data_IF_681333860844
#
_entry.id   IF_681333860844
#
_cell.length_a   1.000
_cell.length_b   1.000
_cell.length_c   1.000
_cell.angle_alpha   90.00
_cell.angle_beta   90.00
_cell.angle_gamma   90.00
#
_symmetry.space_group_name_H-M   'P 1'
#
loop_
_entity.id
_entity.type
_entity.pdbx_description
1 polymer ?
#
# COMPACT_ATOMS: atom_id res chain seq x y z
N UNK A 1 -12.41 -1.23 -29.20
CA UNK A 1 -11.29 -0.14 -29.27
C UNK A 1 -12.03 1.02 -28.90
N UNK A 2 -10.91 1.76 -27.84
CA UNK A 2 -10.82 2.46 -27.17
C UNK A 2 -9.31 2.50 -26.89
N UNK A 3 -8.61 4.06 -27.07
CA UNK A 3 -7.09 3.92 -26.60
C UNK A 3 -7.04 4.80 -25.30
N UNK A 4 -5.63 4.19 -24.88
CA UNK A 4 -4.84 4.09 -24.02
C UNK A 4 -4.11 5.30 -24.34
N UNK A 5 -4.50 6.13 -22.51
CA UNK A 5 -4.61 7.41 -22.16
C UNK A 5 -4.31 6.94 -20.78
N UNK A 6 -2.91 6.90 -20.30
CA UNK A 6 -2.57 6.98 -19.04
C UNK A 6 -0.80 7.76 -19.79
N UNK A 7 -0.56 8.74 -19.06
CA UNK A 7 0.04 9.73 -19.43
C UNK A 7 1.81 8.31 -18.83
N UNK A 8 2.72 8.24 -19.51
CA UNK A 8 3.50 7.57 -19.34
C UNK A 8 4.63 7.50 -18.18
N UNK A 9 4.50 8.05 -17.18
CA UNK A 9 4.93 8.64 -16.16
C UNK A 9 6.45 7.93 -16.26
N UNK A 10 6.83 6.87 -16.34
CA UNK A 10 8.36 5.94 -16.89
C UNK A 10 9.10 7.20 -17.90
N UNK A 11 8.52 7.66 -18.63
CA UNK A 11 9.43 8.48 -19.33
C UNK A 11 9.44 9.85 -19.01
N UNK A 12 9.23 10.63 -17.95
CA UNK A 12 8.99 11.72 -17.95
C UNK A 12 10.40 11.69 -16.56
N UNK A 13 10.64 10.98 -15.71
CA UNK A 13 11.69 10.51 -15.11
C UNK A 13 13.62 10.48 -15.46
N UNK A 14 13.28 9.91 -17.28
CA UNK A 14 14.27 9.83 -17.58
C UNK A 14 15.04 10.83 -18.73
N UNK A 15 15.17 12.47 -17.74
CA UNK A 15 15.45 13.19 -18.20
C UNK A 15 17.03 13.28 -18.12
N UNK A 16 17.86 12.70 -19.45
CA UNK A 16 19.04 13.10 -19.97
C UNK A 16 20.12 12.25 -19.15
N UNK A 17 20.14 11.42 -19.68
CA UNK A 17 22.01 11.11 -20.31
C UNK A 17 21.54 9.99 -21.06
N UNK A 18 21.46 10.29 -22.28
CA UNK A 18 21.26 9.03 -23.37
C UNK A 18 22.94 8.58 -23.45
N UNK A 19 23.90 7.26 -23.08
CA UNK A 19 24.59 6.95 -23.16
C UNK A 19 24.75 6.07 -24.32
N UNK A 20 24.82 6.25 -26.15
CA UNK A 20 25.04 5.26 -26.69
C UNK A 20 26.23 4.43 -26.92
N UNK A 21 26.24 3.50 -26.68
CA UNK A 21 27.31 2.37 -27.11
C UNK A 21 27.90 3.06 -28.04
N UNK A 22 28.98 3.62 -28.15
CA UNK A 22 30.25 3.91 -29.03
C UNK A 22 30.41 2.03 -29.40
N UNK A 23 30.17 1.28 -30.53
CA UNK A 23 30.90 -0.16 -31.40
C UNK A 23 32.31 0.11 -30.89
N UNK A 24 32.83 -0.98 -30.34
CA UNK A 24 33.99 -1.84 -30.35
C UNK A 24 33.92 -2.39 -28.95
N UNK A 25 33.83 -3.53 -30.20
CA UNK A 25 34.13 -5.21 -29.46
C UNK A 25 35.74 -5.31 -28.89
N UNK A 26 35.77 -6.20 -28.00
CA UNK A 26 37.03 -6.19 -27.49
C UNK A 26 37.98 -5.38 -25.76
N UNK A 27 36.80 -5.46 -25.20
CA UNK A 27 37.31 -5.10 -23.73
C UNK A 27 36.43 -4.95 -22.61
N UNK A 28 35.11 -5.94 -22.56
CA UNK A 28 34.06 -5.50 -22.08
C UNK A 28 33.33 -5.79 -20.76
N UNK A 29 34.32 -7.01 -20.18
CA UNK A 29 34.80 -7.41 -18.89
C UNK A 29 35.32 -6.96 -17.66
N UNK A 30 36.29 -6.02 -17.70
CA UNK A 30 36.98 -5.53 -16.86
C UNK A 30 36.09 -3.83 -16.34
N UNK A 31 35.30 -3.32 -16.81
CA UNK A 31 35.04 -1.78 -17.33
C UNK A 31 33.43 -2.40 -16.81
N UNK A 32 32.83 -3.50 -17.11
CA UNK A 32 31.66 -3.83 -16.14
C UNK A 32 31.43 -4.35 -14.76
N UNK A 33 32.67 -4.57 -14.42
CA UNK A 33 33.20 -5.02 -12.79
C UNK A 33 33.32 -3.79 -12.13
N UNK A 34 33.59 -3.13 -12.77
CA UNK A 34 34.11 -1.48 -12.14
C UNK A 34 32.88 -0.81 -11.79
N UNK A 35 32.00 -0.49 -13.01
CA UNK A 35 30.64 -0.11 -13.10
C UNK A 35 29.92 -0.60 -11.88
N UNK A 36 30.03 -2.29 -11.88
CA UNK A 36 29.23 -2.42 -10.81
C UNK A 36 29.26 -2.47 -9.01
N UNK A 37 31.13 -2.52 -9.06
CA UNK A 37 31.45 -2.17 -7.61
C UNK A 37 31.30 -0.63 -7.15
N UNK A 38 30.97 0.12 -8.24
CA UNK A 38 30.47 1.52 -7.54
C UNK A 38 29.31 1.33 -7.72
N UNK A 39 28.20 0.88 -7.87
CA UNK A 39 27.16 1.02 -7.31
C UNK A 39 26.92 0.43 -6.40
N UNK A 40 27.31 -0.52 -6.52
CA UNK A 40 27.57 -1.40 -4.83
C UNK A 40 27.59 -0.60 -3.89
N UNK A 41 29.02 0.66 -3.77
CA UNK A 41 29.48 0.83 -3.24
C UNK A 41 28.43 2.52 -2.73
N UNK A 42 27.95 3.10 -3.70
CA UNK A 42 26.86 4.06 -3.92
C UNK A 42 25.57 3.56 -3.39
N UNK A 43 25.40 2.40 -2.85
CA UNK A 43 24.29 1.51 -2.69
C UNK A 43 24.20 1.79 -1.06
N UNK A 44 25.45 0.72 -0.39
CA UNK A 44 26.49 0.86 0.59
C UNK A 44 26.13 2.49 1.27
N UNK A 45 26.71 3.53 0.55
CA UNK A 45 26.88 4.52 1.48
C UNK A 45 25.60 5.16 1.71
N UNK A 46 24.48 4.93 0.62
CA UNK A 46 22.93 5.67 0.43
C UNK A 46 22.40 4.96 1.90
N UNK A 47 23.02 3.56 2.28
CA UNK A 47 22.19 3.14 3.86
C UNK A 47 22.73 3.46 4.65
N UNK A 48 24.04 3.33 4.16
CA UNK A 48 24.92 3.86 5.99
C UNK A 48 24.54 5.56 5.89
N UNK A 49 24.13 6.48 5.00
CA UNK A 49 23.79 7.48 5.27
C UNK A 49 22.08 8.12 5.92
N UNK A 50 21.29 6.93 5.39
CA UNK A 50 20.34 6.47 6.14
C UNK A 50 20.26 6.62 7.68
N UNK A 51 20.83 5.28 7.80
CA UNK A 51 21.05 5.02 9.34
C UNK A 51 21.48 5.87 10.00
N UNK A 52 22.69 6.76 9.68
CA UNK A 52 23.13 7.91 10.37
C UNK A 52 22.30 9.16 10.17
N UNK A 53 21.41 9.73 9.68
CA UNK A 53 20.09 10.03 10.03
C UNK A 53 19.19 9.73 10.69
N UNK A 54 18.87 9.08 10.59
CA UNK A 54 18.25 8.42 11.68
C UNK A 54 18.52 8.47 13.19
N UNK A 55 19.59 7.89 13.52
CA UNK A 55 20.43 8.08 14.45
C UNK A 55 20.81 9.06 15.19
N UNK A 56 21.01 10.71 14.18
CA UNK A 56 21.70 11.62 14.66
C UNK A 56 19.83 12.33 15.18
N UNK A 57 18.92 12.41 14.36
CA UNK A 57 17.33 12.25 14.74
C UNK A 57 16.67 11.79 16.19
N UNK A 58 17.47 10.81 16.37
CA UNK A 58 17.05 9.88 17.70
C UNK A 58 17.82 10.09 18.87
N UNK A 59 19.11 10.79 18.22
CA UNK A 59 20.18 11.90 19.89
C UNK A 59 19.79 13.07 19.55
N UNK A 60 19.35 13.75 18.52
CA UNK A 60 18.79 15.32 19.14
C UNK A 60 17.39 15.29 20.03
N UNK A 61 16.42 14.10 19.14
CA UNK A 61 15.22 14.05 20.30
C UNK A 61 15.02 13.88 21.61
N UNK A 62 16.12 13.19 21.72
CA UNK A 62 16.65 12.27 23.14
C UNK A 62 17.50 13.57 24.07
N UNK A 63 17.94 14.30 23.28
CA UNK A 63 18.43 15.52 24.35
C UNK A 63 17.51 16.46 25.14
N UNK A 64 16.48 16.85 23.84
CA UNK A 64 15.23 17.87 23.78
C UNK A 64 14.66 16.96 24.72
N UNK A 65 13.94 15.39 24.75
CA UNK A 65 13.05 15.10 26.11
C UNK A 65 14.27 14.73 27.18
N UNK A 66 15.30 14.77 27.28
CA UNK A 66 15.98 14.83 28.24
C UNK A 66 16.11 16.14 29.18
N UNK A 67 16.06 17.28 28.23
CA UNK A 67 15.84 18.27 28.56
C UNK A 67 14.52 18.93 29.17
N UNK A 68 13.45 18.04 28.93
CA UNK A 68 12.22 18.71 29.14
C UNK A 68 11.61 17.95 30.61
N UNK A 69 12.33 17.00 30.71
CA UNK A 69 12.38 15.97 31.67
C UNK A 69 12.89 15.83 33.35
N UNK A 70 13.85 17.10 33.44
CA UNK A 70 14.60 17.04 33.88
C UNK A 70 14.77 18.56 33.88
N UNK A 71 14.09 19.77 34.01
CA UNK A 71 14.20 20.90 34.79
C UNK A 71 14.32 20.86 35.67
N UNK A 72 15.74 20.77 36.48
CA UNK A 72 16.59 21.63 37.31
C UNK A 72 16.15 21.28 38.62
N UNK A 73 16.61 20.16 39.53
CA UNK A 73 16.45 20.14 40.91
C UNK A 73 16.67 21.22 42.03
N UNK A 74 16.74 22.42 41.02
CA UNK A 74 16.71 23.80 41.84
C UNK A 74 15.46 24.52 42.02
N UNK A 75 14.43 23.70 41.03
CA UNK A 75 13.09 24.70 41.27
C UNK A 75 11.86 24.12 42.40
N UNK A 76 12.44 23.22 43.56
CA UNK A 76 11.84 22.71 44.70
C UNK A 76 11.86 23.50 45.80
N UNK A 77 12.24 25.22 45.54
CA UNK A 77 12.03 25.73 46.94
C UNK A 77 11.02 27.33 46.30
N UNK A 78 9.83 27.27 46.38
CA UNK A 78 9.11 28.18 46.25
C UNK A 78 7.84 27.74 45.31
N UNK A 79 6.61 27.43 45.70
CA UNK A 79 5.22 28.53 46.34
C UNK A 79 4.02 27.32 46.58
N UNK A 80 4.33 27.05 47.58
CA UNK A 80 2.64 26.00 48.35
C UNK A 80 2.15 27.21 48.65
N UNK A 81 1.10 27.85 47.64
CA UNK A 81 -0.60 28.49 48.27
C UNK A 81 -1.19 28.76 47.09
N UNK A 82 -1.84 27.66 46.54
CA UNK A 82 -3.57 28.36 46.68
C UNK A 82 -4.60 27.43 46.03
N UNK A 83 -5.07 26.51 46.49
CA UNK A 83 -6.58 26.10 46.80
C UNK A 83 -7.34 26.91 46.37
N UNK A 84 -7.73 26.77 45.06
CA UNK A 84 -9.23 27.09 44.71
C UNK A 84 -10.04 26.83 43.53
N UNK A 85 -10.88 25.73 44.18
CA UNK A 85 -12.07 25.24 42.90
C UNK A 85 -12.57 25.32 41.50
N UNK A 86 -13.09 24.57 40.70
CA UNK A 86 -13.60 24.54 39.81
C UNK A 86 -14.00 23.70 39.34
N UNK A 87 -15.21 23.12 39.53
CA UNK A 87 -16.21 22.11 38.90
C UNK A 87 -16.26 22.64 37.09
N UNK A 88 -16.52 21.34 36.40
CA UNK A 88 -17.31 21.40 34.98
C UNK A 88 -16.40 20.33 34.28
N UNK A 89 -17.78 19.35 34.63
CA UNK A 89 -18.02 17.79 33.73
C UNK A 89 -18.20 18.26 32.68
N UNK A 90 -18.09 17.04 31.57
CA UNK A 90 -18.70 16.56 30.55
C UNK A 90 -17.49 15.36 30.22
N UNK A 91 -18.62 13.94 29.94
CA UNK A 91 -18.17 12.79 29.55
C UNK A 91 -18.26 12.51 28.31
N UNK A 92 -17.38 11.89 27.67
CA UNK A 92 -17.21 11.16 26.47
C UNK A 92 -16.34 10.36 26.14
N UNK A 93 -16.81 9.21 25.90
CA UNK A 93 -15.97 7.74 25.49
C UNK A 93 -14.46 7.84 24.70
N UNK A 94 -13.71 8.00 24.80
CA UNK A 94 -12.98 6.43 25.05
C UNK A 94 -12.44 5.87 23.95
N UNK A 95 -11.43 6.27 23.70
CA UNK A 95 -9.75 5.42 23.25
C UNK A 95 -8.58 6.21 23.80
N UNK A 96 -7.93 5.28 23.89
CA UNK A 96 -6.69 5.96 24.48
C UNK A 96 -5.92 6.18 22.95
N UNK A 97 -5.73 7.76 22.99
CA UNK A 97 -5.18 8.41 22.66
C UNK A 97 -3.53 8.24 22.67
N UNK A 98 -2.84 7.29 21.64
CA UNK A 98 -1.96 7.30 21.30
C UNK A 98 -1.69 8.35 20.87
N UNK A 99 -0.40 9.47 21.03
CA UNK A 99 0.14 10.82 20.81
C UNK A 99 1.02 10.41 19.90
N UNK A 100 0.58 10.87 18.73
CA UNK A 100 1.58 11.08 17.85
C UNK A 100 2.08 12.03 17.51
N UNK A 101 3.72 12.18 16.90
CA UNK A 101 3.72 13.63 16.38
C UNK A 101 5.53 13.15 15.36
N UNK A 102 5.44 14.21 14.47
CA UNK A 102 6.32 14.13 13.66
C UNK A 102 7.47 14.25 14.15
N UNK A 103 8.13 13.99 13.80
CA UNK A 103 10.49 13.71 13.98
C UNK A 103 10.63 15.75 13.30
N UNK A 104 11.38 16.19 14.21
CA UNK A 104 11.60 17.16 13.80
C UNK A 104 13.21 17.47 12.73
N UNK A 105 12.55 17.44 11.58
CA UNK A 105 13.46 17.29 10.30
C UNK A 105 14.04 18.82 10.63
N UNK A 106 15.35 18.60 10.14
CA UNK A 106 15.58 19.99 9.67
C UNK A 106 15.46 20.16 8.36
N UNK A 107 15.37 21.41 7.42
CA UNK A 107 14.27 21.01 6.11
C UNK A 107 15.75 20.60 5.11
N UNK A 108 17.06 20.46 5.66
CA UNK A 108 18.04 20.37 4.82
C UNK A 108 18.83 18.17 5.27
N UNK A 109 18.05 18.27 6.13
CA UNK A 109 17.51 16.66 6.74
C UNK A 109 16.76 15.65 5.74
N UNK A 110 15.66 16.89 5.80
CA UNK A 110 14.10 15.79 4.88
C UNK A 110 14.52 15.70 3.86
N UNK A 111 15.14 16.79 3.13
CA UNK A 111 15.30 16.69 1.56
C UNK A 111 16.65 15.45 1.09
N UNK A 112 17.69 15.49 1.74
CA UNK A 112 18.70 14.14 1.91
C UNK A 112 18.07 13.11 2.32
N UNK A 113 16.89 12.95 2.92
CA UNK A 113 16.31 11.58 3.66
C UNK A 113 15.59 11.42 2.63
N UNK A 114 14.36 12.04 1.90
CA UNK A 114 13.82 12.06 0.51
C UNK A 114 14.21 11.09 -1.01
N UNK A 115 15.90 11.99 -0.67
CA UNK A 115 16.51 11.66 -2.47
C UNK A 115 17.35 10.09 -1.78
N UNK A 116 17.56 9.92 -0.84
CA UNK A 116 18.37 8.92 -0.23
C UNK A 116 17.37 7.46 -0.02
N UNK A 117 16.25 8.02 0.12
CA UNK A 117 15.27 6.67 -0.14
C UNK A 117 15.08 6.78 -1.44
N UNK A 118 14.51 7.43 -2.56
CA UNK A 118 14.69 7.56 -4.11
C UNK A 118 16.08 6.49 -4.20
N UNK A 119 17.11 7.13 -4.17
CA UNK A 119 18.03 6.73 -4.79
C UNK A 119 18.66 5.62 -4.52
N UNK A 120 18.32 4.91 -3.09
CA UNK A 120 18.14 3.41 -2.84
C UNK A 120 17.18 2.65 -3.48
N UNK A 121 16.27 2.79 -3.98
CA UNK A 121 15.15 2.25 -5.00
C UNK A 121 15.53 2.06 -6.06
N UNK A 122 15.59 2.91 -6.59
CA UNK A 122 16.71 3.20 -8.05
C UNK A 122 18.11 2.66 -8.40
N UNK A 123 19.05 2.55 -7.09
CA UNK A 123 19.90 1.68 -7.84
C UNK A 123 19.11 0.38 -7.32
N UNK A 124 18.81 -0.36 -6.56
CA UNK A 124 17.58 -1.50 -6.32
C UNK A 124 17.00 -2.24 -7.50
N UNK A 125 16.43 -1.42 -8.14
CA UNK A 125 15.85 -1.56 -9.44
C UNK A 125 16.68 -1.88 -10.38
N UNK A 126 17.90 -1.05 -10.83
CA UNK A 126 19.10 -1.51 -11.54
C UNK A 126 19.87 -2.23 -11.64
N UNK A 127 19.95 -2.84 -10.28
CA UNK A 127 20.62 -4.37 -10.22
C UNK A 127 19.66 -5.49 -10.07
N UNK A 128 18.41 -5.27 -10.05
CA UNK A 128 17.64 -6.71 -10.12
C UNK A 128 17.38 -6.64 -12.05
N UNK A 129 17.97 -5.31 -12.50
CA UNK A 129 17.63 -5.36 -14.25
C UNK A 129 19.30 -6.03 -15.02
N UNK A 130 20.18 -5.40 -13.92
CA UNK A 130 21.50 -5.68 -14.74
C UNK A 130 22.89 -6.10 -13.61
N UNK A 131 22.65 -6.24 -12.89
CA UNK A 131 23.66 -7.18 -11.40
C UNK A 131 22.92 -7.28 -10.25
N UNK A 132 22.73 -8.90 -10.13
CA UNK A 132 21.87 -9.41 -8.98
C UNK A 132 22.97 -9.27 -7.58
N UNK A 133 23.83 -8.95 -7.84
CA UNK A 133 24.65 -8.66 -6.48
C UNK A 133 23.72 -7.34 -5.77
N UNK A 134 23.44 -6.05 -6.23
CA UNK A 134 22.72 -5.17 -5.49
C UNK A 134 22.08 -5.54 -4.95
N UNK A 135 21.13 -6.70 -5.34
CA UNK A 135 19.25 -6.98 -4.87
C UNK A 135 19.56 -7.79 -3.95
N UNK A 136 21.08 -8.64 -3.92
CA UNK A 136 21.00 -9.59 -3.11
C UNK A 136 21.72 -8.69 -2.01
N UNK A 137 22.49 -7.84 -1.72
CA UNK A 137 22.74 -7.05 -0.59
C UNK A 137 21.80 -6.14 -0.23
N UNK A 138 20.76 -5.43 -0.88
CA UNK A 138 19.50 -4.71 -0.62
C UNK A 138 19.02 -5.85 0.44
N UNK A 139 18.32 -7.52 0.05
CA UNK A 139 17.99 -8.45 1.21
C UNK A 139 18.57 -8.63 2.36
N UNK A 140 20.13 -8.62 2.13
CA UNK A 140 21.53 -9.52 3.23
C UNK A 140 21.47 -8.28 4.45
N UNK A 141 20.91 -6.78 3.90
CA UNK A 141 21.25 -5.52 4.55
C UNK A 141 19.65 -5.58 5.40
N UNK A 142 18.71 -6.19 4.99
CA UNK A 142 17.63 -5.81 5.02
C UNK A 142 16.87 -4.51 5.50
N UNK A 143 17.24 -3.92 4.11
CA UNK A 143 17.20 -2.79 3.48
C UNK A 143 15.50 -2.30 3.35
N UNK A 144 14.72 -3.12 2.64
CA UNK A 144 13.54 -3.21 3.20
C UNK A 144 13.01 -3.03 4.71
N UNK A 145 13.41 -3.21 5.70
CA UNK A 145 13.06 -3.48 6.89
C UNK A 145 13.22 -1.76 7.47
N UNK A 146 14.86 -1.34 7.48
CA UNK A 146 14.87 -0.17 7.73
C UNK A 146 13.61 0.96 6.89
N UNK A 147 13.53 0.59 5.97
CA UNK A 147 13.22 1.87 4.80
C UNK A 147 11.44 1.87 5.69
N UNK A 148 10.64 0.69 5.77
CA UNK A 148 9.51 0.31 6.43
C UNK A 148 9.42 0.81 7.83
N UNK A 149 10.91 0.48 9.11
CA UNK A 149 10.99 1.24 10.32
C UNK A 149 10.63 2.25 10.45
N UNK A 150 11.37 3.19 9.01
CA UNK A 150 10.99 4.80 9.27
C UNK A 150 9.80 5.24 8.56
N UNK A 151 8.98 4.78 7.77
CA UNK A 151 8.01 4.80 7.45
C UNK A 151 6.81 4.17 8.75
N UNK A 152 6.84 3.31 9.67
CA UNK A 152 6.24 2.94 10.98
C UNK A 152 6.81 3.77 11.86
N UNK A 153 7.43 4.65 11.73
CA UNK A 153 8.25 5.52 13.14
C UNK A 153 8.55 4.34 14.09
N UNK A 154 9.16 3.01 13.98
CA UNK A 154 9.91 2.17 14.33
C UNK A 154 11.41 2.54 14.62
N UNK A 155 12.00 3.20 13.58
CA UNK A 155 12.99 3.52 13.42
C UNK A 155 12.93 4.88 14.61
N UNK A 156 12.38 5.67 15.13
CA UNK A 156 12.29 6.29 15.91
C UNK A 156 11.83 6.20 17.30
N UNK A 157 11.14 4.88 17.62
CA UNK A 157 10.78 4.19 19.13
C UNK A 157 11.87 4.70 20.11
N UNK A 158 12.22 5.46 20.73
CA UNK A 158 13.25 5.47 21.81
C UNK A 158 12.23 4.93 22.92
N UNK A 159 13.13 4.29 23.92
CA UNK A 159 12.63 3.84 25.15
C UNK A 159 11.53 4.88 26.13
N UNK A 160 12.51 6.10 25.80
CA UNK A 160 11.75 7.20 26.76
C UNK A 160 10.87 7.65 26.32
N UNK A 161 10.44 7.80 25.15
CA UNK A 161 8.61 8.03 24.76
C UNK A 161 7.60 7.50 25.18
N UNK A 162 7.36 7.77 26.34
CA UNK A 162 5.86 7.51 27.26
C UNK A 162 4.62 7.99 26.58
N UNK A 163 4.18 6.80 25.97
CA UNK A 163 3.18 6.53 24.72
C UNK A 163 2.75 7.11 23.45
N UNK A 164 4.11 7.82 22.91
CA UNK A 164 4.07 8.64 22.12
C UNK A 164 4.66 8.44 20.96
N UNK A 165 4.13 8.01 19.68
CA UNK A 165 4.61 7.33 18.34
C UNK A 165 5.53 8.91 17.63
N UNK A 166 6.75 8.63 17.21
CA UNK A 166 7.44 9.32 16.57
C UNK A 166 7.30 9.05 15.11
N UNK A 167 6.66 9.96 13.74
CA UNK A 167 6.58 9.61 12.70
C UNK A 167 7.83 10.25 12.18
N UNK A 168 7.83 9.84 10.71
CA UNK A 168 8.42 10.66 9.28
C UNK A 168 7.97 12.14 9.13
N UNK A 169 8.24 12.89 8.67
CA UNK A 169 7.61 14.01 7.59
C UNK A 169 6.87 13.35 6.52
N UNK A 170 5.98 14.16 6.39
CA UNK A 170 5.43 13.63 5.43
C UNK A 170 5.65 13.47 4.10
N UNK A 171 6.43 14.32 3.51
CA UNK A 171 7.31 14.16 2.02
C UNK A 171 8.64 13.16 2.50
N UNK A 172 8.89 12.72 3.16
CA UNK A 172 9.94 11.40 3.66
C UNK A 172 8.76 10.11 3.49
N UNK A 173 8.24 10.17 4.23
CA UNK A 173 6.88 9.18 4.65
C UNK A 173 5.89 8.95 2.86
N UNK A 174 6.06 9.78 2.11
CA UNK A 174 5.42 9.56 0.82
C UNK A 174 6.59 9.00 -0.52
N UNK A 175 7.79 9.68 -0.34
CA UNK A 175 8.60 9.03 -0.47
C UNK A 175 9.03 7.73 -0.64
N UNK A 176 9.13 7.31 0.77
CA UNK A 176 9.36 6.12 1.10
C UNK A 176 8.52 5.50 0.61
N UNK A 177 7.05 5.30 0.81
CA UNK A 177 6.18 4.37 0.27
C UNK A 177 6.22 4.48 -1.40
N UNK A 178 6.11 5.54 -1.59
CA UNK A 178 6.87 5.57 -3.84
C UNK A 178 7.64 4.65 -3.61
N UNK A 179 8.77 4.45 -3.44
CA UNK A 179 10.26 4.01 -3.74
C UNK A 179 9.67 2.25 -3.40
N UNK A 180 8.89 2.06 -2.49
CA UNK A 180 8.59 0.68 -2.31
C UNK A 180 7.36 0.65 -3.43
N UNK A 181 6.65 1.03 -3.61
CA UNK A 181 5.67 0.95 -4.76
C UNK A 181 6.73 0.56 -6.30
N UNK A 182 7.41 1.40 -6.42
CA UNK A 182 8.54 1.25 -7.75
C UNK A 182 9.12 0.17 -7.42
N UNK A 183 9.91 -0.25 -6.03
CA UNK A 183 10.66 -1.36 -6.11
C UNK A 183 9.85 -2.73 -6.67
N UNK A 184 8.49 -2.71 -5.87
CA UNK A 184 7.57 -3.78 -6.21
C UNK A 184 7.40 -4.28 -7.30
N UNK A 185 7.21 -2.96 -8.54
CA UNK A 185 6.13 -2.93 -9.59
C UNK A 185 7.63 -3.58 -10.92
N UNK A 186 9.28 -3.25 -9.77
CA UNK A 186 9.93 -3.21 -11.32
C UNK A 186 10.50 -4.51 -11.06
N UNK A 187 10.56 -5.61 -10.00
CA UNK A 187 11.12 -6.85 -9.91
C UNK A 187 10.69 -7.80 -10.84
N UNK A 188 11.61 -8.53 -11.49
CA UNK A 188 11.08 -9.57 -12.57
C UNK A 188 12.03 -10.88 -12.46
N UNK A 189 12.69 -10.74 -11.59
CA UNK A 189 13.40 -12.30 -10.84
C UNK A 189 11.79 -12.91 -10.35
N UNK A 190 11.48 -13.98 -10.50
CA UNK A 190 10.98 -14.68 -9.21
C UNK A 190 11.45 -14.83 -8.38
N UNK A 191 13.05 -15.35 -8.53
CA UNK A 191 12.99 -15.66 -6.66
C UNK A 191 13.53 -14.22 -5.72
N UNK A 192 13.61 -13.12 -5.98
CA UNK A 192 13.50 -11.35 -6.41
C UNK A 192 12.38 -11.25 -5.55
N UNK A 193 11.46 -11.67 -6.25
CA UNK A 193 10.23 -11.56 -6.24
C UNK A 193 9.76 -11.92 -4.29
N UNK A 194 10.08 -13.42 -4.28
CA UNK A 194 9.49 -13.91 -3.45
C UNK A 194 10.32 -13.76 -2.20
N UNK A 195 11.31 -13.25 -2.59
CA UNK A 195 12.37 -13.29 -1.24
C UNK A 195 11.61 -11.59 -0.73
N UNK A 196 11.22 -10.88 -1.42
CA UNK A 196 10.23 -9.12 -1.11
C UNK A 196 9.30 -9.33 -0.36
N UNK A 197 8.20 -10.54 -0.74
CA UNK A 197 7.31 -10.97 -0.53
C UNK A 197 7.31 -11.99 0.82
N UNK A 198 8.31 -12.63 0.95
CA UNK A 198 8.45 -13.12 2.10
C UNK A 198 9.09 -12.47 3.29
N UNK A 199 9.67 -10.98 2.99
CA UNK A 199 9.93 -9.87 4.16
C UNK A 199 8.34 -9.55 5.13
N UNK A 200 8.32 -9.81 6.35
CA UNK A 200 7.91 -9.79 7.16
C UNK A 200 6.91 -8.17 7.58
N UNK A 201 8.07 -7.47 7.13
CA UNK A 201 8.14 -5.93 6.98
C UNK A 201 7.25 -5.32 6.18
N UNK A 202 6.82 -6.19 4.58
CA UNK A 202 6.07 -5.98 4.08
C UNK A 202 4.87 -5.79 4.58
N UNK A 203 4.87 -6.82 5.68
CA UNK A 203 3.15 -6.55 6.50
C UNK A 203 2.20 -5.46 6.75
N UNK A 204 3.84 -5.10 7.60
CA UNK A 204 3.72 -3.59 8.36
C UNK A 204 3.30 -2.81 7.32
N UNK A 205 4.19 -2.82 6.41
CA UNK A 205 3.59 -1.58 5.30
C UNK A 205 2.42 -1.83 4.96
N UNK A 206 1.70 -2.56 4.63
CA UNK A 206 0.53 -2.73 4.52
C UNK A 206 -0.70 -2.48 5.23
N UNK A 207 -0.27 -2.53 6.71
CA UNK A 207 -1.01 -2.12 8.11
C UNK A 207 -0.35 -0.70 8.26
N UNK A 208 0.30 -0.21 7.51
CA UNK A 208 0.91 1.50 8.13
C UNK A 208 -0.02 2.47 8.51
N UNK A 209 -0.20 2.43 9.62
CA UNK A 209 -1.30 3.52 10.42
C UNK A 209 -1.63 4.82 9.61
N UNK A 210 -2.14 4.97 8.20
CA UNK A 210 -2.29 6.65 7.73
C UNK A 210 -2.95 7.93 9.07
N UNK A 211 -4.52 6.96 9.82
CA UNK A 211 -4.56 7.87 10.66
C UNK A 211 -3.71 8.61 11.80
N UNK A 212 -2.79 8.15 11.95
CA UNK A 212 -1.73 9.00 13.04
C UNK A 212 -1.30 9.85 11.98
N UNK A 213 -0.87 9.79 10.84
CA UNK A 213 -0.14 10.90 9.75
C UNK A 213 -1.17 12.46 9.90
N UNK A 214 -2.75 11.39 9.60
CA UNK A 214 -3.76 12.76 9.83
C UNK A 214 -3.54 13.33 11.37
N UNK A 215 -3.92 12.61 12.15
CA UNK A 215 -3.77 13.04 13.47
C UNK A 215 -2.53 14.02 14.37
N UNK A 216 -1.42 13.68 12.96
CA UNK A 216 -0.26 14.53 13.81
C UNK A 216 -0.36 16.23 13.34
N UNK A 217 -0.50 15.84 12.11
CA UNK A 217 -0.88 17.14 10.94
C UNK A 217 -1.92 18.35 11.15
N UNK A 218 -0.94 19.49 11.59
CA UNK A 218 -1.12 20.85 11.01
C UNK A 218 -1.05 21.19 9.37
N UNK A 219 -1.11 20.51 8.58
CA UNK A 219 -0.53 20.56 7.28
C UNK A 219 -2.25 20.45 6.59
N UNK A 220 -2.05 20.82 5.26
CA UNK A 220 -2.92 21.09 4.53
C UNK A 220 -3.67 19.37 3.66
N UNK A 221 -4.91 19.73 3.61
CA UNK A 221 -5.46 18.35 3.11
C UNK A 221 -4.74 17.85 2.14
N UNK A 222 -4.56 18.00 1.34
CA UNK A 222 -3.76 18.05 0.33
C UNK A 222 -2.48 17.31 -0.04
N UNK A 223 -1.60 17.33 1.31
CA UNK A 223 -0.48 16.93 1.36
C UNK A 223 -0.86 15.39 1.95
N UNK A 224 -2.03 15.28 2.52
CA UNK A 224 -2.37 13.74 3.60
C UNK A 224 -3.25 13.09 1.80
N UNK A 225 -3.14 13.84 1.29
CA UNK A 225 -4.41 12.87 -0.27
C UNK A 225 -3.10 12.48 -0.92
N UNK A 226 -2.06 13.14 -0.95
CA UNK A 226 -0.82 12.70 -1.90
C UNK A 226 -0.02 11.39 -1.44
N UNK A 227 -0.24 11.39 0.23
CA UNK A 227 0.46 10.24 0.61
C UNK A 227 -0.61 9.09 0.01
N UNK A 228 -1.83 9.14 0.36
CA UNK A 228 -2.99 8.45 0.57
C UNK A 228 -2.71 7.86 -0.98
N UNK A 229 -2.81 8.62 -2.28
CA UNK A 229 -2.62 8.24 -3.20
C UNK A 229 -1.43 7.84 -3.90
N UNK A 230 -0.37 8.28 -3.46
CA UNK A 230 0.71 7.03 -3.19
C UNK A 230 1.10 5.67 -2.56
N UNK A 231 0.47 5.23 -1.42
CA UNK A 231 -0.03 4.73 -0.55
C UNK A 231 -0.61 3.64 -1.29
N UNK A 232 -2.19 3.58 -1.95
CA UNK A 232 -3.35 3.24 -2.43
C UNK A 232 -2.13 2.83 -4.16
N UNK A 233 -1.47 3.52 -4.49
CA UNK A 233 -0.76 2.99 -5.61
C UNK A 233 0.20 1.67 -5.86
N UNK A 234 0.35 2.17 -3.76
CA UNK A 234 1.67 0.53 -3.25
C UNK A 234 0.91 -0.55 -3.28
N UNK A 235 0.03 -0.47 -2.65
CA UNK A 235 -1.55 -1.37 -2.75
C UNK A 235 -1.50 -2.43 -3.78
N UNK A 236 -1.74 -1.15 -4.83
CA UNK A 236 -2.12 -1.58 -6.68
C UNK A 236 -0.86 -2.30 -6.95
N UNK A 237 0.62 -2.43 -6.98
CA UNK A 237 1.57 -2.25 -6.96
C UNK A 237 2.14 -4.17 -6.60
N UNK A 238 1.39 -4.14 -5.35
CA UNK A 238 1.02 -5.64 -4.57
C UNK A 238 -0.04 -6.30 -5.11
N UNK A 239 -1.12 -6.10 -5.24
CA UNK A 239 -1.94 -6.91 -6.13
C UNK A 239 -2.17 -7.38 -7.44
N UNK A 240 -1.27 -6.57 -8.28
CA UNK A 240 -0.69 -6.86 -9.60
C UNK A 240 0.37 -7.88 -9.09
N UNK A 241 1.14 -7.97 -8.39
CA UNK A 241 1.98 -9.21 -8.08
C UNK A 241 0.92 -10.62 -7.14
N UNK A 242 -0.12 -11.00 -6.89
CA UNK A 242 -1.12 -11.61 -6.34
C UNK A 242 -1.56 -12.46 -7.13
N UNK A 243 -0.99 -13.46 -7.36
CA UNK A 243 -1.26 -15.07 -8.35
C UNK A 243 -1.92 -16.25 -7.23
N UNK A 244 -2.16 -17.33 -7.77
CA UNK A 244 -1.94 -18.86 -7.12
C UNK A 244 -0.29 -18.86 -6.27
N UNK A 245 0.73 -18.81 -6.76
CA UNK A 245 1.59 -19.05 -5.80
C UNK A 245 2.11 -18.31 -5.50
N UNK A 246 2.02 -17.08 -5.03
CA UNK A 246 2.15 -15.46 -4.13
C UNK A 246 1.18 -15.54 -3.14
N UNK A 247 0.03 -15.81 -3.35
CA UNK A 247 -1.34 -15.40 -2.65
C UNK A 247 -0.75 -15.78 -0.89
N UNK A 248 0.02 -17.04 -1.12
CA UNK A 248 0.36 -17.15 0.52
C UNK A 248 1.18 -16.17 0.97
N UNK A 249 1.80 -15.28 0.47
CA UNK A 249 2.12 -14.10 1.30
C UNK A 249 1.49 -12.90 1.85
N UNK A 250 0.21 -12.92 1.38
CA UNK A 250 -0.56 -12.03 1.60
C UNK A 250 -1.70 -12.74 2.46
N UNK A 251 -1.68 -13.63 3.25
CA UNK A 251 -2.69 -14.28 3.81
C UNK A 251 -1.84 -14.85 5.33
N UNK A 252 -2.99 -14.79 6.44
CA UNK A 252 -2.18 -14.85 7.65
C UNK A 252 -2.94 -16.05 8.44
N UNK A 253 -2.73 -17.17 8.86
CA UNK A 253 -3.26 -17.91 9.33
C UNK A 253 -3.66 -18.10 10.89
N UNK A 254 -4.17 -17.65 11.82
CA UNK A 254 -4.26 -17.93 13.19
C UNK A 254 -3.18 -18.99 13.68
N UNK A 255 -1.88 -18.81 14.71
CA UNK A 255 -1.33 -19.93 14.98
C UNK A 255 -1.61 -20.89 15.81
N UNK A 256 -3.22 -21.22 16.05
CA UNK A 256 -3.38 -21.92 17.18
C UNK A 256 -3.78 -23.51 16.76
N UNK A 257 -3.80 -23.63 15.26
CA UNK A 257 -3.38 -24.87 14.15
C UNK A 257 -2.60 -25.23 13.20
N UNK A 258 -0.80 -24.73 13.21
CA UNK A 258 -0.35 -25.03 13.29
C UNK A 258 -0.22 -26.59 13.16
N UNK A 259 0.12 -26.89 14.52
CA UNK A 259 0.32 -28.61 14.91
C UNK A 259 -1.06 -29.28 14.55
N UNK A 260 -2.13 -28.96 13.86
CA UNK A 260 -3.21 -29.79 13.53
C UNK A 260 -3.15 -30.01 12.01
N UNK A 261 -2.58 -29.43 11.24
CA UNK A 261 -2.13 -29.45 9.73
C UNK A 261 -1.34 -30.57 9.42
N UNK A 262 -0.47 -31.35 10.10
CA UNK A 262 0.45 -32.02 10.02
C UNK A 262 -0.51 -33.70 10.64
N UNK A 263 -1.11 -33.32 11.81
CA UNK A 263 -1.67 -34.54 12.61
C UNK A 263 -2.85 -35.23 11.45
N UNK A 264 -3.42 -34.10 10.79
CA UNK A 264 -4.52 -34.62 10.10
C UNK A 264 -4.10 -35.11 8.60
N UNK A 265 -2.80 -35.35 8.28
CA UNK A 265 -2.53 -36.09 7.37
C UNK A 265 -2.28 -37.34 7.33
N UNK A 266 -1.88 -37.99 8.45
CA UNK A 266 -1.52 -39.10 8.63
C UNK A 266 -2.69 -40.43 9.37
N UNK A 267 -3.83 -39.40 8.97
CA UNK A 267 -5.06 -40.43 9.47
C UNK A 267 -6.14 -40.98 8.41
N UNK A 268 -5.88 -40.26 7.06
CA UNK A 268 -6.62 -40.82 5.94
C UNK A 268 -6.07 -42.67 5.87
N UNK A 269 -6.67 -43.52 6.61
CA UNK A 269 -6.83 -44.70 6.16
C UNK A 269 -8.29 -44.48 5.20
N UNK A 270 -8.03 -45.77 4.23
CA UNK A 270 -9.62 -45.86 3.35
C UNK A 270 -9.89 -47.28 4.40
N UNK A 271 -11.23 -47.08 5.25
CA UNK A 271 -12.24 -48.01 5.42
C UNK A 271 -13.39 -47.26 5.26
N UNK A 272 -14.18 -47.81 4.10
CA UNK A 272 -15.46 -48.33 4.25
C UNK A 272 -16.46 -47.70 5.10
N UNK A 273 -17.56 -47.00 5.56
CA UNK A 273 -18.94 -47.06 5.40
C UNK A 273 -19.49 -45.80 6.04
N UNK A 274 -20.74 -46.06 5.30
CA UNK A 274 -21.99 -44.95 5.21
C UNK A 274 -22.20 -43.98 6.49
N UNK A 275 -22.23 -42.78 5.58
CA UNK A 275 -23.23 -41.80 5.90
C UNK A 275 -23.18 -41.09 7.34
N UNK A 276 -22.17 -40.36 7.28
CA UNK A 276 -21.60 -39.00 8.45
C UNK A 276 -21.22 -37.68 7.32
N UNK A 277 -22.43 -36.70 7.73
CA UNK A 277 -22.21 -35.47 7.29
C UNK A 277 -21.00 -35.21 7.90
N UNK A 278 -20.08 -34.23 6.71
CA UNK A 278 -18.77 -34.21 6.48
C UNK A 278 -19.19 -32.39 7.51
N UNK A 279 -18.98 -32.94 9.05
CA UNK A 279 -18.71 -31.72 9.97
C UNK A 279 -17.24 -30.81 8.94
N UNK A 280 -17.72 -30.02 8.44
CA UNK A 280 -16.93 -28.92 7.46
C UNK A 280 -15.86 -28.43 8.68
N UNK A 281 -15.12 -28.65 8.92
CA UNK A 281 -13.91 -28.01 9.87
C UNK A 281 -14.14 -26.82 10.18
N UNK A 282 -14.85 -26.42 11.46
CA UNK A 282 -14.88 -24.80 11.65
C UNK A 282 -14.45 -23.44 10.79
N UNK A 283 -14.68 -22.75 10.19
CA UNK A 283 -13.84 -21.80 9.39
C UNK A 283 -12.92 -21.32 9.61
N UNK A 284 -11.82 -21.80 9.58
CA UNK A 284 -10.54 -21.04 9.60
C UNK A 284 -10.68 -19.52 9.57
N UNK A 285 -10.57 -18.78 10.64
CA UNK A 285 -11.10 -16.94 10.21
C UNK A 285 -9.32 -16.52 9.56
N UNK A 286 -9.26 -16.29 8.24
CA UNK A 286 -8.30 -16.07 7.53
C UNK A 286 -8.03 -14.27 8.14
N UNK A 287 -6.86 -13.73 7.97
CA UNK A 287 -6.43 -13.38 7.95
C UNK A 287 -5.95 -12.28 6.65
N UNK A 288 -6.53 -11.09 5.86
CA UNK A 288 -6.21 -11.00 4.22
C UNK A 288 -5.67 -9.45 4.93
N UNK A 289 -4.39 -8.79 5.23
CA UNK A 289 -4.52 -7.37 5.22
C UNK A 289 -4.31 -6.62 4.03
N UNK A 290 -4.36 -7.08 2.67
CA UNK A 290 -3.90 -6.61 1.36
C UNK A 290 -5.51 -5.64 1.14
N UNK A 291 -6.11 -6.97 1.63
CA UNK A 291 -7.79 -6.75 1.12
C UNK A 291 -8.80 -5.80 1.93
N UNK A 292 -8.32 -6.52 3.30
CA UNK A 292 -8.86 -5.22 4.44
C UNK A 292 -8.34 -4.19 4.42
N UNK A 293 -7.42 -3.65 4.07
CA UNK A 293 -6.73 -2.25 3.94
C UNK A 293 -7.09 -1.68 2.47
N UNK A 294 -7.38 -2.12 1.29
CA UNK A 294 -7.84 -1.53 0.23
C UNK A 294 -9.86 -1.02 0.46
N UNK A 295 -9.91 -2.29 1.39
CA UNK A 295 -12.00 -2.09 1.68
C UNK A 295 -11.70 -0.52 2.19
N UNK A 296 -10.61 0.06 3.60
CA UNK A 296 -10.76 1.36 3.90
C UNK A 296 -10.66 2.29 3.04
N UNK A 297 -10.50 2.20 1.76
CA UNK A 297 -10.02 3.25 0.72
C UNK A 297 -11.44 2.84 -0.07
N UNK A 298 -12.71 1.87 -0.28
CA UNK A 298 -13.32 2.30 -0.84
C UNK A 298 -14.39 3.34 -0.76
N UNK A 299 -14.11 3.82 0.61
CA UNK A 299 -15.23 4.77 0.52
C UNK A 299 -15.72 6.05 0.22
N UNK A 300 -16.74 6.06 0.20
CA UNK A 300 -17.33 7.64 -0.94
C UNK A 300 -16.47 9.08 -0.61
N UNK A 301 -16.05 9.10 0.81
CA UNK A 301 -15.13 10.50 0.99
C UNK A 301 -13.44 10.58 0.18
N UNK A 302 -13.48 9.03 -0.50
CA UNK A 302 -12.37 9.07 -1.03
C UNK A 302 -11.70 9.75 -2.21
N UNK A 303 -11.04 10.41 -2.41
CA UNK A 303 -10.65 10.77 -4.04
C UNK A 303 -10.90 9.35 -4.79
N UNK A 304 -11.39 10.21 -6.14
CA UNK A 304 -12.28 9.17 -7.03
C UNK A 304 -11.08 8.15 -7.74
N UNK A 305 -9.42 8.85 -7.71
CA UNK A 305 -8.72 7.82 -8.66
C UNK A 305 -8.42 6.39 -7.06
N UNK A 306 -8.47 7.39 -5.97
CA UNK A 306 -7.64 6.20 -4.86
C UNK A 306 -9.03 5.41 -5.29
N UNK A 307 -10.41 5.37 -4.31
CA UNK A 307 -11.18 4.90 -4.26
C UNK A 307 -11.27 3.42 -5.78
N UNK A 308 -11.23 3.78 -7.06
CA UNK A 308 -11.58 2.90 -8.15
C UNK A 308 -9.97 2.06 -7.73
N UNK A 309 -8.98 2.45 -7.44
CA UNK A 309 -7.60 1.68 -7.64
C UNK A 309 -7.81 0.75 -6.29
N UNK A 310 -8.56 1.15 -5.00
CA UNK A 310 -8.92 -0.05 -4.42
C UNK A 310 -10.01 -1.17 -4.87
N UNK A 311 -10.76 -0.10 -5.07
CA UNK A 311 -12.44 -1.18 -5.83
C UNK A 311 -11.93 -2.27 -6.30
N UNK A 312 -10.46 -1.90 -7.28
CA UNK A 312 -10.10 -2.77 -8.23
C UNK A 312 -9.22 -3.90 -7.90
N UNK A 313 -8.07 -3.46 -6.54
CA UNK A 313 -7.76 -4.63 -6.10
C UNK A 313 -8.90 -5.64 -5.12
N UNK A 314 -9.85 -5.32 -4.66
CA UNK A 314 -11.26 -5.82 -3.82
C UNK A 314 -11.44 -6.86 -5.20
N UNK A 315 -11.60 -6.10 -6.49
CA UNK A 315 -12.27 -7.14 -7.64
C UNK A 315 -11.07 -8.40 -7.80
N UNK A 316 -10.13 -7.95 -8.10
CA UNK A 316 -9.27 -8.92 -7.91
C UNK A 316 -8.55 -10.25 -7.47
N UNK A 317 -9.12 -9.74 -6.51
CA UNK A 317 -9.17 -10.71 -5.15
C UNK A 317 -10.37 -11.58 -5.03
N UNK A 318 -11.72 -11.37 -5.52
CA UNK A 318 -12.67 -12.00 -5.74
C UNK A 318 -12.57 -12.34 -6.98
N UNK A 319 -11.98 -12.24 -8.28
CA UNK A 319 -11.90 -12.88 -9.45
C UNK A 319 -10.82 -13.99 -9.09
N UNK A 320 -9.85 -14.03 -8.48
CA UNK A 320 -9.18 -15.27 -8.22
C UNK A 320 -9.47 -16.61 -7.43
N UNK A 321 -10.68 -16.12 -6.75
CA UNK A 321 -11.71 -16.92 -5.81
C UNK A 321 -12.31 -17.60 -6.94
N UNK A 322 -12.81 -16.61 -7.73
CA UNK A 322 -14.46 -17.63 -8.44
C UNK A 322 -13.89 -17.89 -10.05
N UNK A 323 -12.18 -18.38 -10.25
CA UNK A 323 -11.50 -18.67 -11.36
C UNK A 323 -11.02 -20.38 -11.08
N UNK A 324 -12.77 -20.86 -11.67
CA UNK A 324 -12.89 -22.25 -11.60
C UNK A 324 -12.26 -22.77 -13.81
N UNK A 325 -12.15 -23.69 -14.03
CA UNK A 325 -12.08 -24.31 -15.28
C UNK A 325 -12.43 -24.47 -16.58
N UNK A 326 -12.03 -22.96 -17.32
CA UNK A 326 -12.84 -22.89 -18.13
C UNK A 326 -11.36 -23.72 -19.07
N UNK A 327 -11.43 -25.18 -19.00
CA UNK A 327 -11.42 -26.14 -20.23
C UNK A 327 -12.37 -27.01 -20.82
N UNK A 328 -13.03 -26.48 -21.44
CA UNK A 328 -13.56 -27.23 -22.64
C UNK A 328 -14.22 -26.36 -23.48
N UNK A 329 -13.78 -26.44 -25.10
CA UNK A 329 -13.89 -25.73 -26.11
C UNK A 329 -14.12 -24.23 -26.47
N UNK A 330 -12.76 -24.03 -27.15
CA UNK A 330 -13.01 -23.13 -28.61
C UNK A 330 -11.57 -23.23 -28.88
N UNK A 331 -11.66 -22.96 -30.57
CA UNK A 331 -10.44 -23.38 -31.72
C UNK A 331 -9.98 -22.77 -31.72
N UNK A 332 -8.41 -22.53 -32.25
CA UNK A 332 -7.56 -21.94 -32.69
C UNK A 332 -8.06 -20.78 -33.31
N UNK A 333 -7.89 -19.27 -33.12
CA UNK A 333 -7.29 -18.16 -33.52
C UNK A 333 -6.21 -17.30 -32.92
N UNK A 334 -5.47 -17.71 -34.33
CA UNK A 334 -3.87 -16.73 -34.15
C UNK A 334 -4.26 -14.86 -34.37
N UNK A 335 -3.96 -15.09 -32.63
CA UNK A 335 -3.57 -13.34 -32.02
C UNK A 335 -2.62 -13.10 -31.29
N UNK A 336 -1.37 -12.69 -31.53
CA UNK A 336 -0.03 -12.61 -30.78
C UNK A 336 -0.81 -10.99 -29.71
N UNK A 337 -0.82 -11.62 -28.34
CA UNK A 337 0.16 -10.71 -27.85
C UNK A 337 1.07 -11.91 -26.54
N UNK A 338 2.04 -10.85 -25.99
CA UNK A 338 3.02 -11.29 -25.34
C UNK A 338 2.53 -10.84 -24.21
N UNK A 339 2.35 -12.30 -23.15
CA UNK A 339 1.91 -12.86 -22.44
C UNK A 339 2.30 -13.97 -21.82
N UNK A 340 4.11 -14.35 -21.71
CA UNK A 340 4.60 -15.44 -21.54
C UNK A 340 3.81 -15.94 -20.63
N UNK A 341 3.22 -17.28 -20.92
CA UNK A 341 2.60 -18.53 -20.64
C UNK A 341 2.83 -18.59 -18.82
N UNK A 342 1.97 -17.81 -18.23
CA UNK A 342 1.75 -18.34 -16.41
C UNK A 342 1.18 -19.68 -16.82
N UNK A 343 2.12 -20.72 -16.67
CA UNK A 343 0.94 -22.12 -16.69
C UNK A 343 0.16 -21.57 -15.12
N UNK A 344 -0.99 -21.98 -15.79
CA UNK A 344 -2.32 -21.81 -14.24
C UNK A 344 -2.43 -22.46 -13.07
N UNK A 345 -1.25 -22.61 -12.48
CA UNK A 345 -1.45 -23.52 -11.06
C UNK A 345 -2.60 -23.14 -10.64
N UNK A 346 -3.18 -23.77 -10.46
CA UNK A 346 -5.16 -23.43 -9.55
C UNK A 346 -4.77 -23.42 -8.27
N UNK A 347 -5.78 -22.21 -7.66
CA UNK A 347 -5.42 -22.25 -6.51
C UNK A 347 -5.99 -23.95 -5.38
N UNK A 348 -5.36 -24.01 -4.50
CA UNK A 348 -5.88 -25.25 -3.82
C UNK A 348 -7.81 -24.84 -3.51
N UNK A 349 -9.14 -25.88 -3.64
CA UNK A 349 -9.80 -25.99 -3.51
C UNK A 349 -10.22 -25.45 -2.03
N UNK A 350 -9.65 -25.33 -1.18
CA UNK A 350 -9.52 -25.09 0.05
C UNK A 350 -9.29 -23.78 0.46
N UNK A 351 -8.07 -23.22 -0.91
CA UNK A 351 -8.12 -21.92 -0.10
C UNK A 351 -8.82 -20.79 -0.66
N UNK A 352 -9.53 -21.34 -1.90
CA UNK A 352 -10.41 -20.79 -2.40
C UNK A 352 -11.52 -20.88 -2.01
N UNK A 353 -12.37 -21.16 -0.94
CA UNK A 353 -13.23 -21.59 -0.04
C UNK A 353 -12.93 -20.69 0.88
N UNK A 354 -12.10 -20.94 1.95
CA UNK A 354 -11.83 -19.62 2.60
C UNK A 354 -11.58 -18.37 2.52
N UNK A 355 -10.76 -18.20 1.53
CA UNK A 355 -10.60 -16.64 0.90
C UNK A 355 -12.11 -16.00 0.57
N UNK A 356 -12.93 -17.19 -0.48
CA UNK A 356 -14.28 -17.07 -0.81
C UNK A 356 -15.06 -16.22 0.67
N UNK A 357 -15.20 -17.53 1.81
CA UNK A 357 -15.69 -17.55 2.89
C UNK A 357 -15.38 -15.80 3.39
N UNK A 358 -14.03 -15.33 3.31
CA UNK A 358 -13.79 -14.47 4.35
C UNK A 358 -13.78 -13.27 3.48
N UNK A 359 -14.20 -12.95 1.73
CA UNK A 359 -14.38 -12.08 1.14
C UNK A 359 -15.46 -11.22 1.52
N UNK A 360 -16.44 -12.38 0.85
CA UNK A 360 -18.03 -12.43 1.14
C UNK A 360 -18.93 -12.33 2.12
N UNK A 361 -18.21 -12.10 3.12
CA UNK A 361 -18.71 -11.97 4.57
C UNK A 361 -19.73 -10.50 4.07
N UNK A 362 -20.71 -10.58 4.40
CA UNK A 362 -21.62 -9.68 4.36
C UNK A 362 -21.63 -7.81 4.77
N UNK A 363 -20.45 -7.92 6.10
CA UNK A 363 -20.22 -6.83 6.20
C UNK A 363 -19.56 -6.18 5.41
N UNK A 364 -18.43 -6.98 4.63
CA UNK A 364 -17.18 -6.48 4.09
C UNK A 364 -18.03 -6.33 2.53
N UNK A 365 -18.85 -6.55 1.72
CA UNK A 365 -19.70 -6.64 0.73
C UNK A 365 -20.58 -5.72 0.61
N UNK A 366 -20.76 -5.30 1.83
CA UNK A 366 -21.75 -4.27 2.28
C UNK A 366 -20.90 -3.08 2.44
N UNK A 367 -19.63 -3.11 2.46
CA UNK A 367 -18.61 -2.20 2.89
C UNK A 367 -18.18 -1.50 1.30
N UNK A 368 -18.19 -2.44 0.22
CA UNK A 368 -17.76 -2.62 -1.25
C UNK A 368 -18.72 -1.84 -1.78
N UNK A 369 -20.36 -2.09 -1.46
CA UNK A 369 -21.33 -2.03 -2.36
C UNK A 369 -21.78 -0.71 -2.10
N UNK A 370 -22.27 -0.47 -0.53
CA UNK A 370 -22.32 0.86 -0.18
C UNK A 370 -21.50 2.23 -0.73
N UNK A 371 -20.54 2.50 -1.01
CA UNK A 371 -19.78 3.69 -1.39
C UNK A 371 -20.29 3.97 -2.79
N UNK A 372 -20.65 3.14 -3.65
CA UNK A 372 -20.84 3.21 -4.89
C UNK A 372 -22.29 3.16 -5.32
N UNK A 373 -23.20 2.58 -4.24
CA UNK A 373 -24.85 2.98 -4.06
C UNK A 373 -24.93 4.22 -4.29
N UNK A 374 -24.02 4.88 -3.13
CA UNK A 374 -23.86 6.42 -2.21
C UNK A 374 -23.88 7.52 -3.48
N UNK A 375 -22.45 7.16 -4.09
CA UNK A 375 -22.31 8.07 -4.79
C UNK A 375 -22.99 7.95 -5.89
N UNK A 376 -23.61 7.04 -6.51
CA UNK A 376 -24.60 6.97 -8.09
C UNK A 376 -26.02 7.83 -7.46
N UNK A 377 -26.47 7.69 -5.98
CA UNK A 377 -27.30 8.21 -5.50
C UNK A 377 -27.52 10.12 -5.91
N UNK A 378 -25.89 10.05 -5.49
CA UNK A 378 -25.58 11.24 -5.35
C UNK A 378 -24.99 12.08 -6.45
N UNK A 379 -24.94 11.61 -7.65
CA UNK A 379 -24.76 11.74 -8.96
C UNK A 379 -26.06 12.08 -9.80
N UNK A 380 -26.70 11.40 -9.73
CA UNK A 380 -28.27 10.80 -9.92
C UNK A 380 -28.83 12.34 -9.77
N UNK A 381 -28.65 12.72 -8.10
CA UNK A 381 -29.56 13.80 -7.51
C UNK A 381 -28.60 15.15 -8.83
N UNK A 382 -27.36 15.11 -8.58
CA UNK A 382 -26.68 15.96 -9.42
C UNK A 382 -27.43 16.27 -10.82
N UNK A 383 -27.49 15.43 -11.31
CA UNK A 383 -28.00 15.28 -12.49
C UNK A 383 -29.47 15.90 -12.80
N UNK A 384 -30.21 15.91 -12.32
CA UNK A 384 -31.59 15.40 -11.72
C UNK A 384 -31.56 17.73 -11.76
N UNK A 385 -30.83 17.76 -11.30
CA UNK A 385 -30.60 19.62 -10.48
C UNK A 385 -30.61 20.25 -11.49
N UNK A 386 -29.41 19.15 -12.17
CA UNK A 386 -28.95 20.09 -13.69
C UNK A 386 -29.53 20.22 -14.85
N UNK A 387 -30.52 18.81 -14.98
CA UNK A 387 -31.40 19.48 -15.99
C UNK A 387 -32.51 19.64 -15.52
N UNK A 388 -33.41 20.17 -14.41
CA UNK A 388 -34.39 21.08 -13.96
C UNK A 388 -33.40 22.66 -14.35
N UNK A 389 -32.43 23.00 -13.78
CA UNK A 389 -31.49 23.81 -13.95
C UNK A 389 -31.45 24.48 -15.67
N UNK A 390 -31.56 23.36 -16.40
CA UNK A 390 -31.03 23.24 -17.59
C UNK A 390 -32.85 23.86 -18.28
N UNK A 391 -34.05 23.79 -18.09
CA UNK A 391 -35.36 24.06 -18.01
C UNK A 391 -35.40 25.90 -17.78
N UNK A 392 -35.24 26.12 -16.75
CA UNK A 392 -35.11 27.61 -16.53
C UNK A 392 -34.27 28.33 -17.41
N UNK A 393 -33.17 28.12 -17.88
CA UNK A 393 -32.01 28.86 -19.00
C UNK A 393 -32.13 29.82 -20.17
N UNK A 394 -32.82 30.96 -20.09
CA UNK A 394 -33.04 31.43 -21.32
C UNK A 394 -31.76 32.08 -22.20
N UNK A 395 -30.54 31.83 -22.08
CA UNK A 395 -29.01 32.71 -21.88
C UNK A 395 -28.35 31.32 -22.69
N UNK A 396 -27.77 32.00 -23.81
CA UNK A 396 -27.10 31.19 -24.74
C UNK A 396 -25.83 30.59 -24.28
N UNK A 397 -25.24 31.64 -23.90
CA UNK A 397 -23.82 31.48 -22.96
C UNK A 397 -23.86 30.84 -21.45
N UNK A 398 -24.68 30.09 -20.85
CA UNK A 398 -25.14 29.57 -19.90
C UNK A 398 -25.77 28.27 -20.11
N UNK A 399 -26.02 28.15 -21.28
CA UNK A 399 -26.34 26.70 -21.69
C UNK A 399 -25.14 25.80 -22.25
N UNK A 400 -23.84 26.50 -22.67
CA UNK A 400 -22.77 25.85 -23.10
C UNK A 400 -21.99 25.24 -21.78
N UNK A 401 -21.97 25.75 -20.87
CA UNK A 401 -21.22 25.51 -19.32
C UNK A 401 -22.11 24.60 -18.70
N UNK A 402 -23.26 24.63 -18.74
CA UNK A 402 -24.28 23.56 -18.19
C UNK A 402 -24.35 22.23 -18.78
N UNK A 403 -24.30 22.13 -20.68
CA UNK A 403 -24.31 21.10 -20.89
C UNK A 403 -23.12 19.85 -20.57
N UNK A 404 -21.84 21.34 -20.66
CA UNK A 404 -20.86 21.00 -20.13
C UNK A 404 -20.67 19.97 -19.02
N UNK A 405 -20.97 20.48 -17.79
CA UNK A 405 -21.33 19.86 -16.82
C UNK A 405 -22.24 18.59 -16.47
N UNK A 406 -23.36 18.56 -17.25
CA UNK A 406 -24.27 17.63 -17.38
C UNK A 406 -23.38 16.36 -18.06
N UNK A 407 -22.36 16.97 -19.07
CA UNK A 407 -21.95 15.54 -19.84
C UNK A 407 -20.95 15.00 -18.75
N UNK A 408 -19.94 15.43 -17.98
CA UNK A 408 -18.72 15.46 -16.53
C UNK A 408 -19.94 14.63 -15.97
N UNK A 409 -21.06 14.95 -15.39
CA UNK A 409 -21.38 13.97 -14.52
C UNK A 409 -22.16 12.80 -14.84
N UNK A 410 -22.46 12.75 -16.18
CA UNK A 410 -22.76 11.46 -16.48
C UNK A 410 -21.49 10.08 -17.22
N UNK A 411 -20.24 11.38 -17.28
CA UNK A 411 -19.13 10.44 -17.55
C UNK A 411 -19.08 9.92 -16.09
N UNK A 412 -19.12 10.69 -14.95
CA UNK A 412 -18.67 10.03 -13.75
C UNK A 412 -19.75 8.79 -13.04
N UNK A 413 -21.16 8.87 -13.92
CA UNK A 413 -22.07 8.32 -13.48
C UNK A 413 -21.60 7.11 -14.07
N UNK A 414 -21.40 6.71 -15.58
CA UNK A 414 -20.93 5.88 -16.39
C UNK A 414 -19.82 5.27 -15.55
N UNK A 415 -18.91 5.75 -15.22
CA UNK A 415 -17.79 4.95 -14.40
C UNK A 415 -17.82 4.11 -13.17
N UNK A 416 -18.97 4.96 -12.48
CA UNK A 416 -19.51 3.86 -11.31
C UNK A 416 -20.26 2.99 -11.59
N UNK A 417 -21.35 3.07 -12.42
CA UNK A 417 -22.08 1.64 -12.84
C UNK A 417 -21.11 0.68 -13.52
N UNK A 418 -20.08 1.17 -14.23
CA UNK A 418 -19.26 0.07 -15.25
C UNK A 418 -18.48 -1.05 -13.87
N UNK A 419 -18.23 -0.02 -12.48
CA UNK A 419 -17.56 -0.55 -11.52
C UNK A 419 -18.72 -1.51 -10.52
N UNK A 420 -19.92 -1.04 -10.10
CA UNK A 420 -20.88 -1.68 -9.63
C UNK A 420 -21.73 -3.48 -10.55
N UNK A 421 -21.18 -2.89 -12.36
CA UNK A 421 -21.90 -4.38 -12.73
C UNK A 421 -20.06 -4.86 -12.71
N UNK A 422 -19.56 -4.54 -12.89
CA UNK A 422 -17.93 -5.80 -12.54
C UNK A 422 -18.41 -6.64 -11.05
N UNK A 423 -18.88 -5.65 -10.15
CA UNK A 423 -19.11 -6.71 -8.48
C UNK A 423 -20.11 -7.15 -8.76
N UNK A 424 -21.12 -6.96 -9.72
CA UNK A 424 -22.24 -7.94 -9.95
C UNK A 424 -21.73 -9.56 -10.86
N UNK A 425 -20.90 -8.92 -11.71
CA UNK A 425 -20.80 -10.21 -12.59
C UNK A 425 -19.93 -11.28 -11.69
N UNK A 426 -18.85 -10.90 -10.72
CA UNK A 426 -18.14 -11.38 -9.50
C UNK A 426 -18.94 -12.59 -8.52
#
# INVERSE_FOLDING_TARGET
MLPSMLPNISSAIFGRKRIQPSSTEEDGTENSQNVNTQFLEELQDSISRIANLVKQCNIAWSVETGAYLFPDKAARKLNNSNISNGKGKSAGKGYNAHSCRFMPFDSAVEKEMVELLRRTAELVVYGERNNQDLFQYFCERNVLAIIVDILTGLAFATENTMGCTMLPPLSVATQGVQSMAILIQNVSNVQSLYLLLANERLADLIKLPLEMYQSCSGHDDADISELSTNFVSFLKSLAMRMNSETLQFFLTFPEERRQSLTASAAHFSLDDDDNDIRVMPAMVEVEFPLYARALEFCTASQDSFVRTTAMNICLNTLRLVVAEHNHEDRSESNGTCPIGSLEQVTLSFRDRLIIAHHVCAPERVSALITPISTIIAQLCGWLEDSIRAFEGFAGYMGRDRLRNKVRDTVIDLQEEIVLLDDILKV
#
